data_IF_905168971503
#
_entry.id   IF_905168971503
#
_cell.length_a   1.000
_cell.length_b   1.000
_cell.length_c   1.000
_cell.angle_alpha   90.00
_cell.angle_beta   90.00
_cell.angle_gamma   90.00
#
_symmetry.space_group_name_H-M   'P 1'
#
loop_
_entity.id
_entity.type
_entity.pdbx_description
1 polymer ?
#
# COMPACT_ATOMS: atom_id res chain seq x y z
N UNK A 1 -21.60 5.25 14.59
CA UNK A 1 -20.33 7.03 15.11
C UNK A 1 -18.72 6.20 14.51
N UNK A 2 -18.40 7.53 14.02
CA UNK A 2 -16.64 7.26 13.23
C UNK A 2 -16.44 6.95 11.94
N UNK A 3 -17.03 6.87 11.19
CA UNK A 3 -16.51 6.88 9.53
C UNK A 3 -15.08 6.85 9.60
N UNK A 4 -14.65 5.76 9.21
CA UNK A 4 -13.17 5.20 9.26
C UNK A 4 -12.72 5.36 8.20
N UNK A 5 -12.58 6.23 6.72
CA UNK A 5 -12.39 6.63 5.48
C UNK A 5 -11.00 7.82 6.42
N UNK A 6 -9.83 6.77 6.56
CA UNK A 6 -8.28 7.86 7.02
C UNK A 6 -7.34 7.93 5.48
N UNK A 7 -7.71 7.34 4.16
CA UNK A 7 -6.81 7.45 3.32
C UNK A 7 -7.68 7.21 1.88
N UNK A 8 -7.07 7.78 0.58
CA UNK A 8 -7.69 7.57 -0.83
C UNK A 8 -6.10 6.89 -1.39
N UNK A 9 -6.50 5.58 -1.89
CA UNK A 9 -5.29 5.43 -3.04
C UNK A 9 -5.97 5.13 -4.33
N UNK A 10 -4.69 6.22 -5.04
CA UNK A 10 -5.42 6.31 -6.33
C UNK A 10 -3.90 5.11 -7.35
N UNK A 11 -4.01 3.49 -8.03
CA UNK A 11 -3.86 3.11 -9.07
C UNK A 11 -3.39 3.67 -10.05
N UNK A 12 -1.76 3.56 -10.28
CA UNK A 12 -1.51 4.24 -11.77
C UNK A 12 -2.07 3.48 -12.81
N UNK A 13 -1.48 2.27 -13.11
CA UNK A 13 -2.48 1.55 -13.76
C UNK A 13 -3.26 1.54 -14.21
N UNK A 14 -4.40 1.63 -13.00
CA UNK A 14 -5.48 1.32 -13.79
C UNK A 14 -6.35 2.71 -13.52
N UNK A 15 -5.62 3.70 -13.21
CA UNK A 15 -6.61 4.91 -12.40
C UNK A 15 -7.77 4.59 -11.62
N UNK A 16 -7.58 3.65 -10.89
CA UNK A 16 -8.75 3.47 -10.09
C UNK A 16 -8.36 3.84 -9.01
N UNK A 17 -9.52 5.00 -8.11
CA UNK A 17 -9.39 5.82 -6.71
C UNK A 17 -10.09 4.65 -6.06
N UNK A 18 -9.34 4.29 -4.72
CA UNK A 18 -9.79 3.09 -3.46
C UNK A 18 -10.22 4.23 -2.27
N UNK A 19 -11.32 3.79 -1.51
CA UNK A 19 -10.74 4.55 -0.07
C UNK A 19 -10.42 3.22 0.53
N UNK A 20 -9.07 3.91 1.30
CA UNK A 20 -8.51 2.58 2.39
C UNK A 20 -9.55 3.14 3.97
N UNK A 21 -9.92 1.76 3.89
CA UNK A 21 -10.86 1.51 5.41
C UNK A 21 -9.41 0.78 6.71
N UNK A 22 -10.14 1.69 7.64
CA UNK A 22 -9.12 1.17 8.78
C UNK A 22 -9.67 -0.29 9.03
N UNK A 23 -10.33 -0.76 8.76
CA UNK A 23 -10.72 -2.32 8.92
C UNK A 23 -9.33 -3.56 8.28
N UNK A 24 -8.81 -2.77 7.25
CA UNK A 24 -7.73 -3.44 6.58
C UNK A 24 -6.13 -3.06 7.15
N UNK A 25 -5.22 -4.31 7.64
CA UNK A 25 -4.10 -4.26 8.35
C UNK A 25 -3.08 -3.45 7.70
N UNK A 26 -3.37 -4.16 6.47
CA UNK A 26 -2.24 -2.67 5.42
C UNK A 26 -2.43 -2.85 4.27
N UNK A 27 -1.77 -2.25 3.14
CA UNK A 27 -2.27 -2.01 2.01
C UNK A 27 -2.34 -3.11 1.16
N UNK A 28 -1.89 -3.95 1.14
CA UNK A 28 -1.78 -5.09 0.14
C UNK A 28 -2.54 -5.78 0.68
N UNK A 29 -3.22 -6.52 2.02
CA UNK A 29 -5.21 -6.64 1.97
C UNK A 29 -5.83 -5.74 1.62
N UNK A 30 -5.83 -4.45 1.64
CA UNK A 30 -6.89 -3.56 0.86
C UNK A 30 -7.04 -3.82 -0.54
N UNK A 31 -5.94 -3.84 -0.87
CA UNK A 31 -5.47 -4.14 -2.20
C UNK A 31 -6.14 -5.75 -2.68
N UNK A 32 -5.95 -6.36 -2.41
CA UNK A 32 -6.09 -8.03 -2.39
C UNK A 32 -8.05 -8.09 -2.04
N UNK A 33 -8.41 -7.58 -1.50
CA UNK A 33 -9.61 -7.19 -0.91
C UNK A 33 -10.73 -6.62 -2.53
N UNK A 34 -9.92 -5.71 -3.48
CA UNK A 34 -10.48 -5.08 -4.15
C UNK A 34 -10.10 -6.05 -5.42
N UNK A 35 -9.40 -7.19 -5.40
CA UNK A 35 -9.13 -7.88 -6.40
C UNK A 35 -8.03 -7.62 -7.10
N UNK A 36 -7.34 -6.69 -6.56
CA UNK A 36 -5.80 -5.83 -7.32
C UNK A 36 -4.94 -6.99 -7.19
N UNK A 37 -4.37 -7.53 -8.50
CA UNK A 37 -3.09 -8.48 -8.39
C UNK A 37 -2.16 -7.53 -7.78
N UNK A 38 -1.15 -8.24 -6.77
CA UNK A 38 -0.30 -7.44 -6.25
C UNK A 38 0.60 -8.99 -5.88
N UNK A 39 1.99 -8.63 -6.32
CA UNK A 39 2.74 -9.34 -6.04
C UNK A 39 3.41 -9.51 -4.95
N UNK A 40 3.16 -10.61 -4.10
CA UNK A 40 3.47 -10.73 -2.63
C UNK A 40 3.98 -12.42 -2.93
N UNK A 41 5.38 -12.29 -1.47
CA UNK A 41 5.51 -13.66 -1.17
C UNK A 41 5.44 -14.16 0.28
N UNK A 42 6.35 -13.58 1.20
CA UNK A 42 6.67 -13.09 2.92
C UNK A 42 4.95 -12.95 3.53
N UNK A 43 4.54 -11.66 3.20
CA UNK A 43 3.81 -10.75 3.51
C UNK A 43 4.25 -9.79 4.96
N UNK A 44 5.60 -10.08 5.07
CA UNK A 44 6.18 -9.35 6.04
C UNK A 44 7.21 -8.54 6.27
N UNK A 45 7.44 -8.50 4.86
CA UNK A 45 8.18 -7.17 4.34
C UNK A 45 9.20 -7.61 4.75
N UNK A 46 10.02 -8.50 4.36
CA UNK A 46 11.36 -8.90 4.28
C UNK A 46 12.20 -9.64 2.95
N UNK A 47 11.27 -9.70 2.22
CA UNK A 47 11.39 -10.64 0.92
C UNK A 47 11.46 -9.51 0.02
N UNK A 48 10.38 -8.46 0.08
CA UNK A 48 10.61 -7.02 -1.07
C UNK A 48 9.53 -7.47 -2.34
N UNK A 49 9.03 -8.96 -2.26
CA UNK A 49 8.20 -9.24 -3.39
C UNK A 49 6.60 -8.70 -3.10
N UNK A 50 6.46 -7.55 -1.84
CA UNK A 50 5.14 -6.78 -2.40
C UNK A 50 5.70 -5.41 -2.62
N UNK A 51 6.37 -5.29 -3.29
CA UNK A 51 7.13 -3.78 -3.55
C UNK A 51 6.05 -3.10 -4.64
N UNK A 52 6.03 -1.79 -4.50
CA UNK A 52 5.08 -0.76 -5.71
C UNK A 52 5.98 0.81 -5.38
N UNK A 53 5.46 0.93 -6.62
CA UNK A 53 6.49 2.34 -6.64
C UNK A 53 5.26 3.76 -6.37
N UNK A 54 5.80 4.46 -5.08
CA UNK A 54 5.09 5.39 -4.81
C UNK A 54 5.05 6.81 -5.80
N UNK A 55 4.16 6.81 -6.33
CA UNK A 55 3.84 8.01 -8.01
C UNK A 55 3.75 9.54 -6.84
N UNK A 56 2.46 9.47 -5.63
CA UNK A 56 2.35 10.61 -5.20
C UNK A 56 2.26 10.26 -3.73
N UNK A 57 2.09 11.34 -3.05
CA UNK A 57 1.82 11.16 -1.47
C UNK A 57 2.62 10.16 -0.72
N UNK A 58 2.15 9.90 0.77
CA UNK A 58 3.49 9.89 1.82
C UNK A 58 2.31 8.19 2.49
N UNK A 59 2.95 7.16 2.96
CA UNK A 59 2.72 6.07 3.64
C UNK A 59 3.55 6.01 4.58
N UNK A 60 2.68 5.49 5.69
CA UNK A 60 3.52 5.44 6.96
C UNK A 60 3.47 3.61 7.25
N UNK A 61 5.02 3.69 7.52
CA UNK A 61 5.66 1.96 8.09
C UNK A 61 4.93 1.78 9.42
N UNK A 62 4.33 0.57 10.10
CA UNK A 62 4.27 0.45 10.83
C UNK A 62 5.51 -0.04 11.93
N UNK A 63 6.54 -0.56 10.82
CA UNK A 63 7.74 -1.64 11.37
C UNK A 63 8.49 -1.21 9.96
N UNK A 64 9.92 -0.24 10.23
CA UNK A 64 11.13 -0.42 9.31
C UNK A 64 11.06 -1.63 8.53
N UNK A 65 10.92 -1.64 7.31
CA UNK A 65 10.98 -3.34 6.10
C UNK A 65 12.41 -3.25 6.80
N UNK A 66 13.05 -4.40 6.55
CA UNK A 66 14.14 -4.92 6.32
C UNK A 66 14.65 -5.17 5.04
N UNK A 67 13.58 -4.80 4.35
CA UNK A 67 14.27 -5.51 3.08
C UNK A 67 14.46 -3.70 2.10
N UNK A 68 15.57 -3.70 1.45
CA UNK A 68 16.19 -2.17 0.67
C UNK A 68 15.17 -1.92 0.06
N UNK A 69 14.45 -0.60 0.61
CA UNK A 69 13.51 -0.50 -0.47
C UNK A 69 14.30 1.52 -1.13
N UNK A 70 13.74 1.57 -2.33
CA UNK A 70 14.38 2.76 -2.93
C UNK A 70 13.71 3.96 -2.64
N UNK A 71 13.82 4.88 -2.70
CA UNK A 71 13.36 6.55 -2.59
C UNK A 71 12.41 6.17 -3.90
N UNK A 72 11.01 6.60 -3.22
CA UNK A 72 9.85 6.55 -4.43
C UNK A 72 9.51 5.22 -4.66
N UNK A 73 10.08 3.97 -3.70
CA UNK A 73 9.18 2.80 -3.75
C UNK A 73 8.60 2.24 -2.13
N UNK A 74 7.81 1.22 -2.21
CA UNK A 74 7.28 1.31 -0.83
C UNK A 74 7.07 0.00 -0.88
N UNK A 75 6.53 -0.77 0.34
CA UNK A 75 6.21 -2.39 1.10
C UNK A 75 5.10 -2.58 0.88
N UNK A 76 4.00 -2.64 0.14
CA UNK A 76 2.32 -2.68 1.01
C UNK A 76 1.99 -3.68 1.60
N UNK A 77 2.99 -4.47 2.30
CA UNK A 77 2.37 -5.28 3.28
C UNK A 77 2.53 -4.85 5.23
N UNK A 78 3.73 -4.30 4.84
CA UNK A 78 3.87 -3.31 6.16
C UNK A 78 3.54 -1.76 6.00
N UNK A 79 3.51 -1.04 4.83
CA UNK A 79 3.47 0.33 5.47
C UNK A 79 1.63 0.31 5.06
N UNK A 80 1.03 1.58 5.71
CA UNK A 80 -0.26 1.89 5.75
C UNK A 80 -0.03 3.51 4.83
N UNK A 81 -1.62 3.89 3.83
CA UNK A 81 -1.10 4.89 3.48
C UNK A 81 -1.67 6.20 4.30
N UNK A 82 -1.07 7.09 4.54
CA UNK A 82 -1.11 8.56 5.19
C UNK A 82 -1.82 9.17 4.31
N UNK A 83 -3.15 9.59 4.12
CA UNK A 83 -3.62 10.64 3.37
C UNK A 83 -3.46 9.63 1.90
N UNK A 84 -4.30 10.71 0.83
CA UNK A 84 -4.01 10.45 -0.56
C UNK A 84 -2.91 10.07 -1.03
N UNK A 85 -2.82 8.60 -1.58
CA UNK A 85 -1.30 8.06 -2.35
C UNK A 85 -1.83 7.47 -3.28
N UNK A 86 -0.94 7.64 -4.21
CA UNK A 86 -0.92 7.25 -5.77
C UNK A 86 0.38 6.21 -5.70
N UNK A 87 -0.19 4.77 -6.39
CA UNK A 87 1.03 3.82 -6.10
C UNK A 87 0.62 3.24 -7.85
N UNK A 88 2.13 2.56 -7.95
CA UNK A 88 1.90 1.88 -9.42
C UNK A 88 2.40 0.64 -8.84
N UNK A 89 2.01 -0.68 -9.26
CA UNK A 89 1.94 -2.17 -8.91
C UNK A 89 2.29 -2.76 -10.31
N UNK A 90 3.76 -2.66 -10.32
CA UNK A 90 4.60 -2.75 -12.05
C UNK A 90 5.14 -4.53 -11.92
#
# INVERSE_FOLDING_TARGET
MSDKSTASITLAENSQCIEFIAGCPSLLHCLESMKIDVAFQCREGYCGACRATLVSGSVEYNEEPLAFVREGEILLCCCKPNGNVSIDLK
#
